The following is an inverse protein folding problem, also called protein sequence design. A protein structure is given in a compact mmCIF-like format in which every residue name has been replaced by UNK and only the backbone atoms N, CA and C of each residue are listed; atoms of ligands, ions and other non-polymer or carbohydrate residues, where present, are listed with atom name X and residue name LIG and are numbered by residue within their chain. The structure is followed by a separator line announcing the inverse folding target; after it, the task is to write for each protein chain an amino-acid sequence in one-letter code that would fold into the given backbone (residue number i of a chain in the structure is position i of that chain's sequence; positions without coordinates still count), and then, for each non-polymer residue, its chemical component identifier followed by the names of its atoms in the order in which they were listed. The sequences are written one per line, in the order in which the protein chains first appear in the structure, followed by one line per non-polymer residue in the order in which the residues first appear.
data_IF_541205314258
#
_entry.id   IF_541205314258
#
_cell.length_a   1.000
_cell.length_b   1.000
_cell.length_c   1.000
_cell.angle_alpha   90.00
_cell.angle_beta   90.00
_cell.angle_gamma   90.00
#
_symmetry.space_group_name_H-M   'P 1'
#
loop_
_entity.id
_entity.type
_entity.pdbx_description
1 polymer ?
#
# COMPACT_ATOMS: atom_id res chain seq x y z
N UNK A 1 32.70 -29.56 -21.11
CA UNK A 1 30.94 -29.61 -20.25
C UNK A 1 30.44 -29.77 -18.92
N UNK A 2 31.77 -30.46 -18.51
CA UNK A 2 31.34 -30.30 -16.64
C UNK A 2 31.51 -29.77 -15.81
N UNK A 3 32.23 -28.44 -16.24
CA UNK A 3 32.35 -27.16 -15.35
C UNK A 3 30.98 -26.38 -15.37
N UNK A 4 30.07 -26.07 -16.07
CA UNK A 4 28.78 -25.57 -16.10
C UNK A 4 28.28 -25.95 -15.19
N UNK A 5 27.91 -27.01 -14.84
CA UNK A 5 26.74 -27.67 -14.16
C UNK A 5 27.03 -27.30 -12.66
N UNK A 6 28.35 -27.15 -12.55
CA UNK A 6 29.01 -26.92 -10.68
C UNK A 6 28.70 -25.85 -10.69
N UNK A 7 29.31 -24.57 -11.94
CA UNK A 7 28.80 -23.44 -11.34
C UNK A 7 27.12 -22.82 -11.32
N UNK A 8 26.56 -23.85 -11.72
CA UNK A 8 24.67 -23.33 -11.69
C UNK A 8 24.24 -23.88 -10.08
N UNK A 9 25.09 -25.12 -9.99
CA UNK A 9 24.52 -25.44 -8.29
C UNK A 9 25.32 -24.59 -7.64
N UNK A 10 26.45 -24.31 -7.33
CA UNK A 10 27.07 -22.68 -6.83
C UNK A 10 26.22 -21.67 -6.60
N UNK A 11 26.19 -20.86 -7.98
CA UNK A 11 24.29 -20.20 -8.14
C UNK A 11 23.31 -20.81 -7.44
N UNK A 12 22.77 -21.69 -7.39
CA UNK A 12 21.74 -21.78 -6.96
C UNK A 12 21.70 -22.21 -5.55
N UNK A 13 23.03 -22.68 -4.52
CA UNK A 13 23.24 -22.61 -3.90
C UNK A 13 23.51 -21.35 -2.41
N UNK A 14 23.89 -20.13 -3.46
CA UNK A 14 24.35 -18.77 -3.77
C UNK A 14 22.93 -17.86 -3.50
N UNK A 15 21.80 -18.46 -4.16
CA UNK A 15 20.31 -17.54 -3.71
C UNK A 15 19.72 -18.18 -2.94
N UNK A 16 20.06 -19.39 -2.05
CA UNK A 16 19.22 -19.95 -1.00
C UNK A 16 20.22 -19.69 0.46
N UNK A 17 21.24 -18.73 0.18
CA UNK A 17 21.90 -18.54 1.30
C UNK A 17 21.82 -17.00 2.05
N UNK A 18 20.71 -16.61 1.01
CA UNK A 18 20.04 -15.24 1.61
C UNK A 18 19.52 -15.28 3.23
N UNK A 19 20.13 -14.64 4.27
CA UNK A 19 19.38 -14.37 5.22
C UNK A 19 17.60 -13.85 5.21
N UNK A 20 16.65 -14.11 5.28
CA UNK A 20 15.31 -13.82 5.39
C UNK A 20 15.29 -13.12 6.71
N UNK A 21 15.74 -11.76 7.00
CA UNK A 21 15.64 -10.66 8.17
C UNK A 21 14.34 -11.04 8.64
N UNK A 22 13.88 -11.45 9.71
CA UNK A 22 12.65 -12.14 10.24
C UNK A 22 12.58 -10.76 11.51
N UNK A 23 11.99 -9.95 10.60
CA UNK A 23 12.03 -8.62 11.92
C UNK A 23 11.08 -9.00 12.80
N UNK A 24 11.11 -9.12 14.68
CA UNK A 24 10.27 -9.29 15.53
C UNK A 24 9.11 -8.27 15.93
N UNK A 25 8.22 -8.66 15.72
CA UNK A 25 7.03 -7.19 15.46
C UNK A 25 6.85 -6.82 16.86
N UNK A 26 6.34 -5.35 16.11
CA UNK A 26 6.04 -4.20 17.43
C UNK A 26 4.58 -5.08 17.89
N UNK A 27 4.24 -5.29 19.35
CA UNK A 27 3.00 -5.38 19.97
C UNK A 27 1.77 -4.25 19.79
N UNK A 28 1.04 -4.70 18.83
CA UNK A 28 -0.02 -3.65 18.53
C UNK A 28 -0.88 -3.61 18.98
N UNK A 29 -1.02 -4.39 20.12
CA UNK A 29 -2.63 -4.61 20.99
C UNK A 29 -2.51 -3.12 21.82
N UNK A 30 -1.70 -2.61 22.22
CA UNK A 30 -2.04 -0.95 22.45
C UNK A 30 -3.22 -0.32 21.79
N UNK A 31 -3.35 -0.57 20.45
CA UNK A 31 -4.29 0.37 19.69
C UNK A 31 -5.78 -0.35 20.20
N UNK A 32 -5.88 -1.72 20.24
CA UNK A 32 -6.56 -2.12 20.34
C UNK A 32 -7.42 -2.22 21.79
N UNK A 33 -6.47 -1.56 22.75
CA UNK A 33 -7.04 -1.22 24.37
C UNK A 33 -8.06 -0.92 24.70
N UNK A 34 -7.98 -0.03 23.70
CA UNK A 34 -9.50 1.47 24.00
C UNK A 34 -10.47 1.05 23.56
N UNK A 35 -11.74 2.00 24.03
CA UNK A 35 -13.09 1.74 23.60
C UNK A 35 -13.53 1.13 22.36
N UNK A 36 -14.19 0.93 21.25
CA UNK A 36 -13.79 0.53 19.63
C UNK A 36 -13.72 1.28 18.90
N UNK A 37 -14.39 2.56 19.06
CA UNK A 37 -14.65 3.65 19.09
C UNK A 37 -12.93 4.34 18.91
N UNK A 38 -12.20 4.37 19.93
CA UNK A 38 -10.56 4.79 19.94
C UNK A 38 -10.01 3.90 19.35
N UNK A 39 -10.30 3.04 19.63
CA UNK A 39 -9.16 1.81 18.58
C UNK A 39 -9.00 2.15 16.95
N UNK A 40 -10.74 2.05 16.43
CA UNK A 40 -10.96 2.31 15.82
C UNK A 40 -9.72 3.94 14.83
N UNK A 41 -10.12 5.06 15.55
CA UNK A 41 -9.67 6.24 15.18
C UNK A 41 -8.26 6.09 15.44
N UNK A 42 -7.57 5.65 16.73
CA UNK A 42 -5.92 4.92 16.88
C UNK A 42 -5.50 3.80 15.25
N UNK A 43 -6.37 3.17 14.95
CA UNK A 43 -5.68 1.83 14.02
C UNK A 43 -5.71 2.48 12.49
N UNK A 44 -6.87 3.91 12.31
CA UNK A 44 -6.59 4.29 10.79
C UNK A 44 -5.46 5.65 10.97
N UNK A 45 -5.26 6.55 12.06
CA UNK A 45 -4.37 7.45 11.92
C UNK A 45 -2.76 6.48 12.31
N UNK A 46 -2.61 5.53 12.51
CA UNK A 46 -1.61 4.39 12.56
C UNK A 46 -1.44 3.99 11.42
N UNK A 47 -2.05 3.50 10.43
CA UNK A 47 -2.14 3.21 9.18
C UNK A 47 -2.13 4.00 8.30
N UNK A 48 -2.65 4.97 8.24
CA UNK A 48 -2.78 6.14 6.98
C UNK A 48 -2.09 6.43 6.12
N UNK A 49 -1.07 6.27 6.78
CA UNK A 49 0.71 6.66 5.38
C UNK A 49 0.54 5.23 4.79
N UNK A 50 0.16 4.27 5.41
CA UNK A 50 0.13 2.91 4.36
C UNK A 50 -1.33 3.04 2.96
N UNK A 51 -1.80 3.40 3.52
CA UNK A 51 -3.27 3.63 2.38
C UNK A 51 -2.74 4.30 1.53
N UNK A 52 -2.39 5.26 2.35
CA UNK A 52 -2.09 6.41 1.15
C UNK A 52 -0.94 6.22 -0.11
N UNK A 53 0.13 5.57 0.78
CA UNK A 53 0.85 4.98 0.17
C UNK A 53 0.60 4.16 -0.90
N UNK A 54 -0.38 3.09 -0.65
CA UNK A 54 -0.89 2.26 -1.62
C UNK A 54 -1.16 2.90 -2.40
N UNK A 55 -2.36 4.02 -2.13
CA UNK A 55 -3.09 4.44 -2.77
C UNK A 55 -2.42 5.28 -4.29
N UNK A 56 -1.37 5.72 -3.63
CA UNK A 56 -0.14 6.20 -4.69
C UNK A 56 0.21 5.35 -5.63
N UNK A 57 0.95 4.46 -4.88
CA UNK A 57 1.51 3.21 -5.72
C UNK A 57 1.06 2.37 -6.46
N UNK A 58 -0.69 1.93 -6.34
CA UNK A 58 -1.06 1.56 -7.36
C UNK A 58 -1.74 1.99 -7.95
N UNK A 59 -1.94 3.45 -7.82
CA UNK A 59 -1.98 4.15 -8.78
C UNK A 59 -1.39 4.62 -9.99
N UNK A 60 0.24 4.19 -9.92
CA UNK A 60 1.33 4.34 -10.76
C UNK A 60 1.11 3.10 -11.56
N UNK A 61 1.41 3.92 -12.92
CA UNK A 61 1.83 2.48 -13.77
C UNK A 61 0.42 1.92 -14.45
N UNK A 62 -0.92 2.36 -14.17
CA UNK A 62 -1.90 1.57 -15.18
C UNK A 62 -1.96 1.63 -16.57
N UNK A 63 -1.23 2.57 -17.52
CA UNK A 63 -1.08 2.51 -18.63
C UNK A 63 0.05 3.06 -18.83
N UNK A 64 0.97 3.27 -19.64
CA UNK A 64 2.29 3.44 -20.64
C UNK A 64 2.22 4.18 -22.00
N UNK A 65 1.10 3.95 -22.95
CA UNK A 65 0.84 4.18 -23.96
C UNK A 65 -0.31 4.79 -24.07
N UNK A 66 -0.81 5.67 -24.86
CA UNK A 66 -2.27 6.16 -25.79
C UNK A 66 -2.92 4.77 -26.34
N UNK A 67 -1.92 3.93 -27.33
CA UNK A 67 -2.26 3.52 -27.99
C UNK A 67 -3.04 2.05 -27.52
N UNK A 68 -4.41 1.44 -28.08
CA UNK A 68 -4.49 0.65 -27.59
C UNK A 68 -3.95 -0.92 -28.27
N UNK A 69 -4.30 -1.81 -27.59
CA UNK A 69 -3.61 -3.17 -27.97
C UNK A 69 -4.33 -3.40 -28.93
N UNK A 70 -3.82 -4.05 -30.48
CA UNK A 70 -4.72 -4.48 -31.48
C UNK A 70 -5.91 -5.59 -30.81
N UNK A 71 -6.54 -5.84 -32.02
CA UNK A 71 -7.65 -7.31 -31.60
C UNK A 71 -6.97 -8.50 -31.17
N UNK A 72 -7.36 -9.21 -30.05
CA UNK A 72 -6.89 -10.20 -29.35
C UNK A 72 -5.30 -10.35 -28.86
N UNK A 73 -4.87 -9.09 -29.01
CA UNK A 73 -3.59 -8.89 -28.37
C UNK A 73 -3.66 -9.00 -26.82
N UNK A 74 -2.54 -9.31 -26.47
CA UNK A 74 -2.94 -9.68 -24.97
C UNK A 74 -1.17 -8.98 -24.34
N UNK A 75 -1.39 -8.71 -23.05
CA UNK A 75 -0.07 -8.44 -22.32
C UNK A 75 -0.25 -8.69 -21.01
N UNK A 76 0.83 -9.21 -20.39
CA UNK A 76 0.97 -9.50 -18.96
C UNK A 76 2.43 -8.72 -18.54
N UNK A 77 2.35 -8.25 -17.61
CA UNK A 77 3.26 -7.43 -17.19
C UNK A 77 3.39 -7.32 -15.51
N UNK A 78 4.68 -7.58 -14.72
CA UNK A 78 4.54 -7.59 -13.56
C UNK A 78 5.38 -6.04 -13.42
N UNK A 79 5.06 -5.14 -12.11
CA UNK A 79 5.60 -4.32 -11.80
C UNK A 79 5.82 -3.95 -9.99
N UNK A 80 6.70 -3.34 -9.83
CA UNK A 80 6.72 -2.95 -8.41
C UNK A 80 6.60 -1.15 -8.86
N UNK A 81 5.97 -0.87 -8.20
CA UNK A 81 5.93 0.42 -7.29
C UNK A 81 6.05 0.86 -5.96
N UNK A 82 6.65 2.07 -5.77
CA UNK A 82 6.79 2.54 -4.29
C UNK A 82 6.25 3.65 -4.33
N UNK A 83 5.67 4.21 -2.83
CA UNK A 83 5.34 5.43 -2.66
C UNK A 83 6.13 5.96 -1.36
N UNK A 84 6.99 7.06 -1.03
CA UNK A 84 7.29 7.82 -0.29
C UNK A 84 6.68 8.50 0.59
N UNK A 85 6.49 7.98 1.97
CA UNK A 85 5.83 8.74 3.14
C UNK A 85 6.81 10.01 3.67
N UNK A 86 6.17 11.25 3.48
CA UNK A 86 6.27 12.68 3.89
C UNK A 86 6.69 12.44 5.27
N UNK A 87 7.49 13.11 5.43
CA UNK A 87 8.28 13.01 7.40
C UNK A 87 6.90 13.47 8.00
N UNK A 88 5.90 14.72 7.69
CA UNK A 88 4.98 14.91 8.41
C UNK A 88 3.55 13.97 9.18
N UNK A 89 3.86 12.53 7.45
CA UNK A 89 2.68 11.81 7.72
C UNK A 89 3.87 10.39 9.09
N UNK A 90 5.01 10.47 8.72
CA UNK A 90 5.43 9.81 9.89
C UNK A 90 5.00 9.54 11.56
N UNK A 91 4.11 10.60 11.62
CA UNK A 91 3.31 10.89 13.55
C UNK A 91 2.11 11.30 13.05
N UNK A 92 1.82 11.16 14.13
CA UNK A 92 0.16 11.82 14.11
C UNK A 92 0.19 12.12 15.84
N UNK A 93 -0.86 13.17 16.31
CA UNK A 93 -1.42 13.75 16.51
C UNK A 93 -2.70 13.05 17.65
N UNK A 94 -2.25 12.09 18.89
CA UNK A 94 -3.42 11.85 19.49
C UNK A 94 -4.39 12.91 19.68
N UNK A 95 -4.42 14.08 19.98
CA UNK A 95 -5.09 15.22 20.58
C UNK A 95 -6.01 15.25 19.74
N UNK A 96 -5.71 15.10 18.30
CA UNK A 96 -6.53 15.65 16.83
C UNK A 96 -7.37 14.78 16.00
N UNK A 97 -6.87 13.57 16.22
CA UNK A 97 -7.91 12.34 15.94
C UNK A 97 -8.97 11.85 16.74
N UNK A 98 -9.63 12.90 17.61
CA UNK A 98 -10.98 12.87 18.23
C UNK A 98 -11.07 11.90 19.18
N UNK A 99 -10.37 11.53 19.94
CA UNK A 99 -10.54 10.13 20.85
C UNK A 99 -11.55 10.95 21.65
N UNK A 100 -12.11 9.59 22.41
CA UNK A 100 -12.92 9.80 23.60
C UNK A 100 -12.09 10.61 24.90
N UNK A 101 -13.21 11.72 25.43
CA UNK A 101 -12.69 12.38 26.72
C UNK A 101 -11.82 11.75 27.78
N UNK A 102 -12.27 10.08 27.97
CA UNK A 102 -12.06 8.92 28.21
C UNK A 102 -10.68 8.82 27.96
N UNK A 103 -10.14 8.92 27.16
CA UNK A 103 -8.42 7.89 26.41
C UNK A 103 -7.77 9.30 26.33
N UNK A 104 -6.55 9.57 26.88
CA UNK A 104 -5.94 10.85 27.00
C UNK A 104 -4.43 10.07 27.14
N UNK A 105 -3.34 11.15 26.40
CA UNK A 105 -1.86 11.17 26.86
C UNK A 105 -1.29 11.01 28.20
N UNK A 106 -1.03 9.68 28.23
CA UNK A 106 -1.04 9.77 30.37
C UNK A 106 0.52 11.16 30.59
N UNK A 107 1.16 10.98 29.56
CA UNK A 107 2.13 12.46 29.72
C UNK A 107 1.43 13.78 28.80
N UNK A 108 1.21 14.75 29.43
CA UNK A 108 0.22 16.15 28.27
C UNK A 108 1.54 16.50 27.61
N UNK A 109 2.26 16.56 27.80
CA UNK A 109 3.87 16.89 27.11
C UNK A 109 4.20 16.05 25.91
N UNK A 110 3.77 15.00 25.79
CA UNK A 110 3.82 13.65 24.48
C UNK A 110 2.84 13.22 23.96
N UNK A 111 2.24 13.91 23.36
CA UNK A 111 0.91 13.71 22.42
C UNK A 111 1.57 13.19 21.02
N UNK A 112 2.69 13.24 20.63
CA UNK A 112 3.25 12.52 18.66
C UNK A 112 3.38 11.14 19.18
N UNK A 113 2.60 10.12 18.37
CA UNK A 113 2.88 9.33 18.68
C UNK A 113 3.18 8.66 17.11
N UNK A 114 4.01 7.58 16.71
CA UNK A 114 4.29 7.42 15.59
C UNK A 114 3.39 6.57 14.33
N UNK A 115 3.54 6.55 13.22
CA UNK A 115 2.47 5.91 12.24
C UNK A 115 3.46 4.73 12.34
N UNK A 116 2.88 3.44 11.64
CA UNK A 116 3.20 2.81 11.09
C UNK A 116 4.78 3.03 10.13
N UNK A 117 5.17 3.96 9.10
CA UNK A 117 6.06 4.42 8.82
C UNK A 117 6.91 5.59 9.67
N UNK A 118 6.77 5.57 10.71
CA UNK A 118 7.66 6.40 11.48
C UNK A 118 9.05 5.77 12.60
N UNK A 119 9.21 6.21 13.48
CA UNK A 119 10.20 5.57 14.45
C UNK A 119 9.92 4.73 15.15
N UNK A 120 10.66 3.58 15.12
CA UNK A 120 10.60 2.52 15.87
C UNK A 120 10.78 2.71 17.78
N UNK A 121 11.50 3.60 18.08
CA UNK A 121 11.97 4.27 18.97
C UNK A 121 11.36 5.01 20.25
N UNK A 122 10.00 5.74 19.38
CA UNK A 122 9.25 6.00 19.45
C UNK A 122 7.85 5.97 20.32
N UNK A 123 7.56 5.60 21.37
CA UNK A 123 6.30 5.32 22.17
C UNK A 123 5.56 6.55 23.17
N UNK A 124 4.04 6.22 22.83
CA UNK A 124 3.55 7.04 23.50
C UNK A 124 2.07 6.32 24.08
N UNK A 125 2.15 6.58 25.55
CA UNK A 125 1.34 5.94 26.66
C UNK A 125 0.27 6.43 26.50
N UNK A 126 -0.95 5.63 26.60
CA UNK A 126 -2.46 6.40 26.89
C UNK A 126 -2.75 5.64 28.13
N UNK A 127 -3.62 6.34 28.70
CA UNK A 127 -4.69 5.94 29.82
C UNK A 127 -5.61 6.18 29.62
N UNK A 128 -6.75 5.41 29.94
CA UNK A 128 -8.21 5.44 29.84
C UNK A 128 -8.73 5.48 31.40
N UNK A 129 -9.65 6.39 31.12
CA UNK A 129 -10.02 7.35 32.26
C UNK A 129 -11.70 7.16 32.59
N UNK A 130 -11.76 7.00 33.77
CA UNK A 130 -13.81 6.42 33.80
C UNK A 130 -14.68 7.36 34.09
N UNK A 131 -15.51 7.73 34.25
CA UNK A 131 -16.35 9.47 34.55
C UNK A 131 -16.09 9.77 35.66
N UNK A 132 -15.64 9.56 36.52
CA UNK A 132 -14.89 10.06 37.54
C UNK A 132 -13.49 10.72 38.06
N UNK A 133 -12.82 10.18 36.44
CA UNK A 133 -11.60 10.65 36.36
C UNK A 133 -10.48 9.66 36.86
N UNK A 134 -10.63 8.74 37.15
CA UNK A 134 -10.16 7.71 37.63
C UNK A 134 -9.21 6.82 36.46
N UNK A 135 -7.91 6.65 36.83
CA UNK A 135 -7.00 6.05 35.97
C UNK A 135 -7.72 4.50 36.01
N UNK A 136 -7.98 3.65 34.78
CA UNK A 136 -8.33 2.37 34.86
C UNK A 136 -7.16 1.64 34.50
N UNK A 137 -6.94 2.37 33.35
CA UNK A 137 -5.64 1.27 32.46
C UNK A 137 -4.83 2.13 31.69
N UNK A 138 -3.39 1.94 31.58
CA UNK A 138 -2.51 2.51 30.88
C UNK A 138 -1.85 1.85 29.71
N UNK A 139 -2.24 2.00 28.37
CA UNK A 139 -1.28 1.16 27.43
C UNK A 139 -0.49 2.23 26.15
N UNK A 140 0.79 1.22 25.85
CA UNK A 140 1.74 2.05 24.66
C UNK A 140 1.03 1.78 23.37
N UNK A 141 1.17 2.94 22.47
CA UNK A 141 0.84 2.77 21.69
C UNK A 141 1.93 2.13 20.25
N UNK A 142 1.93 1.28 19.32
CA UNK A 142 3.23 0.79 18.58
C UNK A 142 4.48 1.69 18.26
N UNK A 143 5.26 1.50 17.93
CA UNK A 143 6.48 1.88 17.43
C UNK A 143 5.85 1.42 15.82
N UNK A 144 6.60 2.51 14.79
CA UNK A 144 6.41 2.26 13.33
C UNK A 144 7.66 1.59 12.97
N UNK A 145 7.79 1.05 11.53
CA UNK A 145 9.11 0.61 11.20
C UNK A 145 10.31 1.54 10.72
N UNK A 146 10.30 2.66 11.02
CA UNK A 146 11.38 3.52 10.71
C UNK A 146 11.86 3.45 8.83
N UNK A 147 10.44 2.87 8.31
CA UNK A 147 10.49 2.78 6.84
C UNK A 147 9.54 3.66 5.83
N UNK A 148 10.03 5.09 5.90
CA UNK A 148 9.40 5.64 4.94
C UNK A 148 8.78 5.44 4.02
N UNK A 149 8.52 4.24 3.36
CA UNK A 149 8.27 3.55 1.90
C UNK A 149 7.80 2.41 2.07
N UNK A 150 5.97 2.60 1.14
CA UNK A 150 5.58 1.84 0.83
C UNK A 150 5.57 0.76 -0.57
N UNK A 151 5.94 -0.33 -0.44
CA UNK A 151 5.92 -0.97 -2.19
C UNK A 151 4.41 -1.54 -1.94
N UNK A 152 4.20 -1.27 -3.53
CA UNK A 152 3.24 -1.97 -4.00
C UNK A 152 3.30 -2.45 -5.51
N UNK A 153 3.65 -3.92 -4.92
CA UNK A 153 3.94 -5.17 -6.39
C UNK A 153 2.52 -5.19 -6.95
N UNK A 154 2.40 -5.35 -8.75
CA UNK A 154 1.11 -5.29 -9.02
C UNK A 154 2.05 -6.32 -10.10
N UNK A 155 0.58 -7.20 -10.67
CA UNK A 155 0.48 -7.92 -11.67
C UNK A 155 -0.41 -7.68 -12.58
N UNK A 156 -0.54 -7.51 -14.12
CA UNK A 156 -1.46 -6.80 -14.95
C UNK A 156 -1.73 -7.39 -15.89
N UNK A 157 -2.36 -8.18 -16.42
CA UNK A 157 -3.04 -8.64 -17.80
C UNK A 157 -3.57 -7.59 -19.06
N UNK A 158 -3.88 -7.53 -19.67
CA UNK A 158 -4.87 -6.59 -20.56
C UNK A 158 -4.85 -7.32 -22.02
N UNK A 159 -5.96 -6.94 -22.89
CA UNK A 159 -6.36 -7.87 -24.11
C UNK A 159 -6.76 -6.51 -24.74
N UNK A 160 -6.29 -6.64 -25.65
CA UNK A 160 -7.02 -5.62 -27.02
C UNK A 160 -8.44 -5.87 -27.85
N UNK A 161 -9.29 -5.07 -27.73
CA UNK A 161 -10.68 -5.28 -28.30
C UNK A 161 -10.79 -4.48 -29.78
N UNK A 162 -11.78 -4.63 -30.51
CA UNK A 162 -12.04 -4.29 -31.76
C UNK A 162 -12.36 -2.34 -31.21
N UNK A 163 -12.04 -1.79 -31.90
CA UNK A 163 -12.15 0.08 -32.04
C UNK A 163 -11.11 0.40 -31.26
N UNK A 164 -9.96 -0.07 -30.66
CA UNK A 164 -9.64 0.79 -30.02
C UNK A 164 -9.63 0.33 -28.45
N UNK A 165 -10.48 -0.78 -28.04
CA UNK A 165 -10.96 -0.48 -27.06
C UNK A 165 -10.01 -1.98 -25.90
N UNK A 166 -9.57 -1.23 -24.96
CA UNK A 166 -8.50 -2.59 -24.11
C UNK A 166 -9.38 -2.76 -22.84
N UNK A 167 -9.16 -3.80 -22.53
CA UNK A 167 -9.62 -4.21 -21.16
C UNK A 167 -8.71 -4.68 -19.96
N UNK A 168 -7.89 -4.67 -19.27
CA UNK A 168 -7.06 -4.68 -18.14
C UNK A 168 -7.93 -5.42 -16.84
N UNK A 169 -7.11 -5.95 -16.14
CA UNK A 169 -7.07 -6.93 -14.99
C UNK A 169 -6.02 -6.86 -14.14
N UNK A 170 -5.82 -6.59 -12.66
CA UNK A 170 -4.45 -6.28 -12.19
C UNK A 170 -4.75 -6.89 -10.78
N UNK A 171 -3.95 -7.47 -10.30
CA UNK A 171 -4.17 -8.05 -8.69
C UNK A 171 -2.46 -7.09 -7.72
N UNK A 172 -2.85 -7.17 -7.10
CA UNK A 172 -1.56 -7.18 -5.90
C UNK A 172 -1.41 -8.66 -4.78
N UNK A 173 -0.69 -9.03 -5.36
CA UNK A 173 -0.51 -10.25 -3.94
C UNK A 173 -0.59 -9.88 -2.73
N UNK A 174 -1.16 -10.73 -1.91
CA UNK A 174 -1.72 -10.82 -0.66
C UNK A 174 -0.19 -10.69 -0.06
N UNK A 175 0.02 -9.45 0.26
CA UNK A 175 0.80 -8.67 1.49
C UNK A 175 0.48 -9.18 3.08
N UNK A 176 1.50 -9.84 4.33
CA UNK A 176 1.26 -9.63 5.24
C UNK A 176 1.66 -8.92 5.80
N UNK A 177 0.53 -7.68 7.11
CA UNK A 177 0.94 -6.45 7.53
C UNK A 177 1.54 -7.01 8.86
N UNK A 178 2.43 -7.41 9.17
CA UNK A 178 2.55 -8.09 10.33
C UNK A 178 2.10 -9.16 10.93
N UNK A 179 1.95 -9.96 11.78
CA UNK A 179 1.28 -10.77 12.86
C UNK A 179 0.27 -10.04 12.65
N UNK A 180 -0.36 -9.17 13.14
CA UNK A 180 -1.64 -8.11 13.92
C UNK A 180 -2.57 -7.32 13.11
N UNK A 181 -1.81 -7.18 11.57
CA UNK A 181 -2.81 -6.35 10.81
C UNK A 181 -3.47 -7.03 9.86
N UNK A 182 -3.16 -8.54 9.90
CA UNK A 182 -3.51 -9.13 8.74
C UNK A 182 -2.62 -9.13 7.38
N UNK A 183 -3.38 -9.53 6.60
CA UNK A 183 -3.16 -9.19 4.91
C UNK A 183 -4.21 -8.12 4.30
N UNK A 184 -3.15 -7.69 3.49
CA UNK A 184 -3.53 -6.79 2.30
C UNK A 184 -3.63 -7.11 0.55
N UNK A 185 -4.84 -7.80 0.11
CA UNK A 185 -4.41 -7.69 -1.73
C UNK A 185 -4.88 -6.53 -2.13
N UNK A 186 -5.14 -6.92 -3.32
CA UNK A 186 -5.69 -5.64 -4.26
C UNK A 186 -6.32 -6.35 -5.65
N UNK A 187 -7.41 -6.55 -6.39
CA UNK A 187 -7.66 -6.68 -7.00
C UNK A 187 -8.50 -5.51 -8.45
N UNK A 188 -8.15 -5.81 -9.49
CA UNK A 188 -8.68 -3.70 -10.46
C UNK A 188 -9.30 -4.25 -11.60
N UNK A 189 -9.82 -3.42 -11.91
CA UNK A 189 -10.05 -3.85 -13.60
C UNK A 189 -10.38 -2.20 -13.83
N UNK A 190 -9.98 -2.71 -15.27
CA UNK A 190 -10.04 -1.04 -16.32
C UNK A 190 -10.19 -1.26 -17.79
N UNK A 191 -10.65 -0.48 -18.05
CA UNK A 191 -11.26 -0.13 -19.65
C UNK A 191 -10.31 1.39 -20.41
N UNK A 192 -9.71 1.10 -21.36
CA UNK A 192 -9.07 1.69 -22.34
C UNK A 192 -9.92 2.24 -23.17
N UNK A 193 -9.63 3.63 -23.92
CA UNK A 193 -10.27 3.72 -25.23
C UNK A 193 -9.34 4.62 -25.98
N UNK A 194 -9.69 4.24 -26.94
CA UNK A 194 -8.02 5.06 -27.95
C UNK A 194 -9.25 5.58 -28.95
N UNK A 195 -9.38 7.30 -28.83
CA UNK A 195 -9.98 8.09 -29.20
C UNK A 195 -10.74 8.51 -30.83
N UNK A 196 -8.65 8.31 -31.06
CA UNK A 196 -8.75 8.40 -33.00
C UNK A 196 -8.75 7.51 -33.43
N UNK A 197 -8.70 6.19 -33.30
CA UNK A 197 -9.50 5.56 -34.32
C UNK A 197 -11.21 5.11 -34.48
N UNK A 198 -11.74 5.85 -33.35
CA UNK A 198 -13.08 6.41 -33.13
C UNK A 198 -13.45 6.86 -33.98
N UNK A 199 -13.10 8.22 -33.60
CA UNK A 199 -13.12 9.67 -34.74
C UNK A 199 -13.50 9.02 -36.23
N UNK A 200 -12.40 8.52 -36.30
CA UNK A 200 -11.94 8.65 -37.72
C UNK A 200 -11.77 7.38 -38.78
N UNK A 201 -11.94 6.24 -38.83
CA UNK A 201 -12.29 5.17 -38.79
C UNK A 201 -10.85 4.84 -39.81
N UNK A 202 -10.23 5.69 -39.86
CA UNK A 202 -9.15 5.86 -40.78
C UNK A 202 -7.76 6.82 -41.12
N UNK A 203 -7.60 7.26 -39.35
CA UNK A 203 -6.71 8.27 -39.84
C UNK A 203 -5.33 8.35 -38.56
N UNK A 204 -4.90 7.00 -38.69
CA UNK A 204 -3.55 6.50 -38.21
C UNK A 204 -2.36 6.81 -38.68
N UNK A 205 -2.98 7.98 -39.42
CA UNK A 205 -1.46 8.64 -40.72
C UNK A 205 -1.31 9.70 -40.64
N UNK A 206 -2.45 10.49 -40.40
CA UNK A 206 -2.51 12.40 -40.18
C UNK A 206 -2.12 13.26 -39.04
N UNK A 207 -2.22 12.57 -37.97
CA UNK A 207 -1.95 13.17 -36.64
C UNK A 207 -0.82 12.19 -35.76
N UNK A 208 -0.04 13.34 -35.50
CA UNK A 208 1.33 12.75 -34.67
C UNK A 208 1.23 12.63 -33.50
N UNK A 209 -0.24 12.50 -33.34
CA UNK A 209 -0.87 12.25 -31.25
C UNK A 209 -1.49 11.40 -31.46
N UNK A 210 -1.40 10.59 -30.21
CA UNK A 210 -2.22 9.70 -29.93
C UNK A 210 -3.23 10.31 -28.28
N UNK A 211 -4.75 9.52 -28.59
CA UNK A 211 -5.51 10.58 -27.36
C UNK A 211 -6.20 8.65 -27.01
N UNK A 212 -6.20 8.93 -25.89
CA UNK A 212 -6.70 7.64 -25.00
C UNK A 212 -7.56 8.58 -23.51
N UNK A 213 -9.01 7.69 -23.26
CA UNK A 213 -9.55 7.46 -22.21
C UNK A 213 -9.30 6.38 -21.45
N UNK A 214 -9.01 6.48 -20.35
CA UNK A 214 -8.84 5.22 -19.46
C UNK A 214 -9.34 5.74 -17.95
N UNK A 215 -10.31 4.50 -17.84
CA UNK A 215 -10.83 4.30 -15.95
C UNK A 215 -10.58 3.24 -15.82
N UNK A 216 -10.67 3.53 -14.39
CA UNK A 216 -10.10 1.92 -13.63
C UNK A 216 -10.76 2.44 -12.14
N UNK A 217 -11.23 0.94 -11.57
CA UNK A 217 -11.60 0.11 -10.17
C UNK A 217 -10.83 -0.80 -9.65
N UNK A 218 -10.54 -0.30 -8.12
CA UNK A 218 -9.65 -1.47 -7.39
C UNK A 218 -10.36 -1.42 -6.54
N UNK A 219 -10.07 -2.40 -5.85
CA UNK A 219 -10.59 -2.97 -4.44
C UNK A 219 -9.76 -3.83 -3.82
N UNK A 220 -9.69 -3.87 -2.71
CA UNK A 220 -8.47 -4.15 -1.32
C UNK A 220 -9.43 -5.40 -0.91
N UNK A 221 -8.57 -6.46 -0.62
CA UNK A 221 -9.02 -7.96 0.12
C UNK A 221 -8.22 -8.20 0.94
#
# INVERSE_FOLDING_TARGET
MKNHLHFRFIVIGLLLALPIFAYSQSDVSGIIKSSPADATKLAQAYLKPLFKGLGVGLNSGWNNTAHSKNLLRFDLRFGITSAVVPQPDESFDVTKIGLSNNVRPTNPAQTMAPTLSGSKDNSTQLTVYDNNNQALESFTLPGGTGIGLIPAPQLQGSIGLSRGIELSVRAMPTVKLGSDFGSIGMIGGGLKVELIPLISGMADRILPLDIALAAGYTQFT
#
